data_IF_034451884116
#
_entry.id   IF_034451884116
#
_cell.length_a   1.000
_cell.length_b   1.000
_cell.length_c   1.000
_cell.angle_alpha   90.00
_cell.angle_beta   90.00
_cell.angle_gamma   90.00
#
_symmetry.space_group_name_H-M   'P 1'
#
loop_
_entity.id
_entity.type
_entity.pdbx_description
1 polymer ?
#
# COMPACT_ATOMS: atom_id res chain seq x y z
N UNK A 1 -69.62 21.46 -8.15
CA UNK A 1 -69.94 22.61 -8.06
C UNK A 1 -68.43 23.26 -8.02
N UNK A 2 -68.33 23.51 -9.51
CA UNK A 2 -67.42 24.86 -10.49
C UNK A 2 -66.98 25.90 -9.95
N UNK A 3 -66.18 26.65 -8.95
CA UNK A 3 -65.83 27.86 -9.12
C UNK A 3 -64.81 28.45 -9.76
N UNK A 4 -65.41 29.44 -11.14
CA UNK A 4 -63.88 30.20 -11.66
C UNK A 4 -63.76 31.38 -11.00
N UNK A 5 -62.42 31.73 -10.78
CA UNK A 5 -62.28 33.24 -10.63
C UNK A 5 -60.91 33.04 -11.44
N UNK A 6 -60.07 33.24 -12.42
CA UNK A 6 -60.14 34.80 -13.37
C UNK A 6 -59.05 35.83 -13.15
N UNK A 7 -58.21 35.31 -13.80
CA UNK A 7 -57.35 37.12 -14.26
C UNK A 7 -56.49 38.00 -13.61
N UNK A 8 -55.16 38.04 -13.66
CA UNK A 8 -54.97 39.78 -14.24
C UNK A 8 -53.44 39.20 -14.21
N UNK A 9 -52.92 39.19 -15.70
CA UNK A 9 -51.69 39.38 -16.45
C UNK A 9 -51.12 40.89 -16.03
N UNK A 10 -49.99 41.16 -15.33
CA UNK A 10 -49.52 42.33 -15.77
C UNK A 10 -48.14 42.51 -16.54
N UNK A 11 -48.87 43.10 -17.84
CA UNK A 11 -47.79 43.61 -18.49
C UNK A 11 -47.35 44.93 -18.22
N UNK A 12 -45.72 44.67 -18.26
CA UNK A 12 -45.26 46.27 -18.09
C UNK A 12 -44.64 46.80 -19.14
N UNK A 13 -45.38 48.07 -19.40
CA UNK A 13 -45.32 48.41 -20.76
C UNK A 13 -43.88 49.00 -21.00
N UNK A 14 -43.32 49.17 -22.07
CA UNK A 14 -41.90 49.70 -22.10
C UNK A 14 -42.15 50.81 -22.97
N UNK A 15 -41.75 51.69 -21.94
CA UNK A 15 -41.68 53.55 -22.93
C UNK A 15 -40.22 53.39 -23.41
N UNK A 16 -40.61 53.88 -24.57
CA UNK A 16 -39.66 54.01 -25.59
C UNK A 16 -39.13 55.97 -25.62
N UNK A 17 -38.21 56.05 -25.51
CA UNK A 17 -37.86 57.46 -25.44
C UNK A 17 -36.84 57.95 -25.77
N UNK A 18 -36.95 57.90 -27.18
CA UNK A 18 -36.11 58.47 -28.14
C UNK A 18 -34.95 59.35 -27.92
N UNK A 19 -33.60 59.00 -27.55
CA UNK A 19 -32.18 59.83 -27.32
C UNK A 19 -31.15 59.31 -28.71
N UNK A 20 -31.33 60.42 -29.67
CA UNK A 20 -30.55 60.31 -30.68
C UNK A 20 -28.92 60.98 -30.81
N UNK A 21 -28.43 59.62 -29.82
CA UNK A 21 -26.65 60.43 -29.80
C UNK A 21 -26.13 59.50 -31.04
N UNK A 22 -25.76 60.59 -31.80
CA UNK A 22 -24.75 60.38 -33.30
C UNK A 22 -23.59 60.02 -32.38
N UNK A 23 -22.90 58.76 -32.08
CA UNK A 23 -21.58 58.37 -31.92
C UNK A 23 -20.94 57.87 -33.17
N UNK A 24 -19.74 59.26 -33.71
CA UNK A 24 -18.87 58.53 -34.51
C UNK A 24 -18.39 56.95 -34.00
N UNK A 25 -18.62 56.68 -35.67
CA UNK A 25 -17.71 55.16 -35.61
C UNK A 25 -16.29 55.45 -35.98
N UNK A 26 -15.35 55.59 -34.97
CA UNK A 26 -14.19 55.03 -35.16
C UNK A 26 -13.63 53.67 -35.45
N UNK A 27 -13.60 53.62 -36.88
CA UNK A 27 -13.03 52.06 -37.05
C UNK A 27 -11.77 52.45 -37.11
N UNK A 28 -11.45 51.53 -35.75
CA UNK A 28 -9.77 51.19 -35.80
C UNK A 28 -9.79 50.08 -36.94
N UNK A 29 -8.96 50.28 -37.68
CA UNK A 29 -8.07 49.47 -38.35
C UNK A 29 -6.88 48.62 -37.71
N UNK A 30 -7.60 47.46 -37.55
CA UNK A 30 -7.20 46.39 -37.29
C UNK A 30 -6.22 45.31 -37.78
N UNK A 31 -5.62 46.06 -39.12
CA UNK A 31 -5.14 45.03 -40.38
C UNK A 31 -3.71 46.46 -40.67
N UNK A 32 -2.31 45.92 -39.75
CA UNK A 32 -1.30 45.84 -39.90
C UNK A 32 -0.24 46.24 -38.66
N UNK A 33 -0.41 45.49 -38.04
CA UNK A 33 0.93 45.17 -37.19
C UNK A 33 0.74 44.02 -36.72
N UNK A 34 0.76 42.56 -37.68
CA UNK A 34 1.43 41.52 -37.83
C UNK A 34 2.22 40.71 -38.79
N UNK A 35 3.58 41.15 -39.04
CA UNK A 35 4.29 40.94 -39.26
C UNK A 35 5.60 41.90 -39.49
N UNK A 36 6.62 41.47 -38.53
CA UNK A 36 7.45 42.31 -38.37
C UNK A 36 8.10 41.88 -36.90
N UNK A 37 8.34 40.64 -36.42
CA UNK A 37 9.60 39.79 -35.59
C UNK A 37 9.12 38.25 -35.97
N UNK A 38 9.90 37.93 -36.73
CA UNK A 38 9.81 36.65 -36.71
C UNK A 38 10.10 35.42 -35.33
N UNK A 39 10.30 36.39 -34.82
CA UNK A 39 11.15 35.57 -32.96
C UNK A 39 10.02 35.72 -32.69
N UNK A 40 9.06 36.22 -32.56
CA UNK A 40 7.73 36.24 -31.53
C UNK A 40 7.39 35.29 -32.00
N UNK A 41 6.95 34.32 -32.98
CA UNK A 41 6.28 33.06 -33.08
C UNK A 41 7.09 31.96 -32.76
N UNK A 42 8.42 32.14 -32.80
CA UNK A 42 9.59 31.25 -31.90
C UNK A 42 9.38 31.30 -30.33
N UNK A 43 9.22 32.39 -29.87
CA UNK A 43 9.10 32.65 -28.49
C UNK A 43 7.52 31.77 -27.97
N UNK A 44 6.51 32.40 -29.09
CA UNK A 44 5.41 31.93 -28.45
C UNK A 44 5.01 30.36 -28.49
N UNK A 45 5.88 29.61 -29.46
CA UNK A 45 5.77 28.14 -29.32
C UNK A 45 6.76 27.71 -28.03
N UNK A 46 7.72 28.12 -27.98
CA UNK A 46 8.51 27.90 -26.48
C UNK A 46 7.86 28.30 -25.15
N UNK A 47 7.04 29.15 -25.27
CA UNK A 47 6.33 29.75 -24.51
C UNK A 47 5.33 28.32 -24.10
N UNK A 48 4.32 27.78 -25.51
CA UNK A 48 3.41 27.09 -25.15
C UNK A 48 4.41 25.68 -25.06
N UNK A 49 5.11 25.24 -25.47
CA UNK A 49 6.01 24.04 -25.02
C UNK A 49 6.77 24.24 -23.55
N UNK A 50 7.09 24.80 -22.79
CA UNK A 50 7.15 25.15 -21.66
C UNK A 50 6.03 24.60 -20.11
N UNK A 51 5.03 25.59 -21.06
CA UNK A 51 3.74 25.38 -20.74
C UNK A 51 3.17 23.95 -20.62
N UNK A 52 3.57 23.06 -21.54
CA UNK A 52 2.81 21.90 -21.81
C UNK A 52 3.54 20.70 -21.30
N UNK A 53 5.14 21.24 -21.23
CA UNK A 53 6.05 20.12 -19.94
C UNK A 53 5.36 20.73 -18.52
N UNK A 54 5.50 21.56 -18.26
CA UNK A 54 4.80 21.97 -16.80
C UNK A 54 3.82 21.19 -16.87
N UNK A 55 2.56 21.73 -17.57
CA UNK A 55 1.59 20.55 -16.93
C UNK A 55 1.39 19.12 -17.22
N UNK A 56 2.51 18.52 -18.26
CA UNK A 56 3.17 17.02 -17.56
C UNK A 56 3.89 16.77 -16.83
N UNK A 57 4.44 17.52 -16.62
CA UNK A 57 5.37 17.39 -14.98
C UNK A 57 4.22 17.31 -13.74
N UNK A 58 2.99 18.72 -13.61
CA UNK A 58 2.31 18.41 -13.13
C UNK A 58 1.43 17.46 -12.60
N UNK A 59 0.65 16.94 -13.56
CA UNK A 59 0.10 16.02 -14.04
C UNK A 59 1.18 14.91 -12.92
N UNK A 60 2.30 14.32 -13.68
CA UNK A 60 3.05 13.02 -13.24
C UNK A 60 2.75 13.40 -11.52
N UNK A 61 3.14 14.46 -11.07
CA UNK A 61 3.29 15.03 -9.73
C UNK A 61 1.78 14.98 -8.90
N UNK A 62 0.85 14.98 -9.91
CA UNK A 62 -0.65 15.11 -8.99
C UNK A 62 -0.91 13.42 -9.23
N UNK A 63 -0.62 12.50 -10.02
CA UNK A 63 -0.67 10.90 -10.23
C UNK A 63 0.35 10.35 -8.94
N UNK A 64 2.03 10.58 -8.91
CA UNK A 64 2.43 10.18 -7.72
C UNK A 64 1.99 10.60 -6.56
N UNK A 65 1.59 11.64 -6.06
CA UNK A 65 0.97 12.60 -4.98
C UNK A 65 -0.53 11.69 -4.61
N UNK A 66 -0.97 11.35 -5.56
CA UNK A 66 -2.34 10.03 -5.59
C UNK A 66 -2.13 9.06 -5.53
N UNK A 67 -1.05 8.30 -6.05
CA UNK A 67 -0.49 6.79 -5.76
C UNK A 67 0.19 6.83 -4.18
N UNK A 68 1.34 7.94 -3.82
CA UNK A 68 1.71 8.20 -2.57
C UNK A 68 0.73 7.99 -1.29
N UNK A 69 -1.02 8.76 -1.46
CA UNK A 69 -1.38 8.74 -0.89
C UNK A 69 -2.29 7.72 -0.57
N UNK A 70 -2.74 7.02 -1.56
CA UNK A 70 -3.24 5.51 -1.76
C UNK A 70 -2.21 4.27 -0.79
N UNK A 71 -0.75 4.79 -0.90
CA UNK A 71 -0.17 3.70 -0.21
C UNK A 71 0.12 4.46 1.14
N UNK A 72 -0.05 5.45 1.53
CA UNK A 72 0.20 5.87 2.76
C UNK A 72 -0.83 6.47 3.88
N UNK A 73 -2.07 6.11 2.73
CA UNK A 73 -3.56 6.24 3.44
C UNK A 73 -4.27 4.47 3.37
N UNK A 74 -3.67 3.61 2.58
CA UNK A 74 -4.14 2.27 3.16
C UNK A 74 -5.06 2.01 4.31
N UNK A 75 -6.36 2.91 4.58
CA UNK A 75 -7.31 2.26 5.70
C UNK A 75 -7.63 1.12 5.89
N UNK A 76 -7.34 0.24 7.06
CA UNK A 76 -7.18 -0.43 7.30
C UNK A 76 -8.34 -1.63 6.86
N UNK A 77 -8.89 -1.25 5.89
CA UNK A 77 -10.31 -2.60 4.75
C UNK A 77 -9.54 -2.62 3.62
N UNK A 78 -8.08 -2.29 3.42
CA UNK A 78 -7.74 -3.67 2.13
C UNK A 78 -6.62 -4.59 2.49
N UNK A 79 -6.40 -5.05 3.98
CA UNK A 79 -6.00 -6.53 3.66
C UNK A 79 -6.83 -7.89 2.74
N UNK A 80 -7.84 -7.11 1.74
CA UNK A 80 -8.43 -7.69 0.83
C UNK A 80 -8.27 -7.46 -0.63
N UNK A 81 -6.98 -6.43 -0.40
CA UNK A 81 -6.50 -5.95 -1.58
C UNK A 81 -5.57 -6.90 -2.25
N UNK A 82 -5.86 -7.72 -3.56
CA UNK A 82 -5.23 -9.10 -4.29
C UNK A 82 -3.69 -8.68 -4.23
N UNK A 83 -3.33 -7.15 -4.47
CA UNK A 83 -2.45 -6.40 -5.41
C UNK A 83 -1.45 -6.55 -3.68
N UNK A 84 -1.41 -6.45 -2.71
CA UNK A 84 -0.54 -6.48 -1.22
C UNK A 84 0.08 -7.91 -1.30
N UNK A 85 1.58 -7.99 -1.08
CA UNK A 85 2.36 -9.20 -1.16
C UNK A 85 2.30 -9.30 1.00
N UNK A 86 3.09 -10.51 1.56
CA UNK A 86 2.72 -10.82 2.89
C UNK A 86 4.02 -11.10 2.87
N UNK A 87 4.36 -10.95 4.34
CA UNK A 87 5.74 -12.45 4.78
C UNK A 87 5.05 -12.61 6.24
N UNK A 88 5.34 -13.93 6.88
CA UNK A 88 5.24 -14.40 8.19
C UNK A 88 6.36 -14.61 9.09
N UNK A 89 6.89 -13.56 9.96
CA UNK A 89 8.37 -13.89 10.65
C UNK A 89 7.55 -14.80 11.72
N UNK A 90 8.47 -15.96 12.34
CA UNK A 90 8.14 -16.85 13.69
C UNK A 90 9.50 -16.30 14.21
N UNK A 91 9.81 -15.68 15.49
CA UNK A 91 10.83 -15.39 16.32
C UNK A 91 10.80 -15.93 17.32
N UNK A 92 11.73 -17.47 17.53
CA UNK A 92 11.87 -18.10 18.22
C UNK A 92 12.81 -18.05 19.39
N UNK A 93 12.26 -17.66 20.26
CA UNK A 93 13.38 -16.77 21.51
C UNK A 93 13.18 -18.06 22.57
N UNK A 94 13.67 -17.86 23.48
CA UNK A 94 14.13 -18.59 24.86
C UNK A 94 13.00 -19.07 25.77
N UNK A 95 12.18 -17.83 25.90
CA UNK A 95 10.59 -17.46 27.27
C UNK A 95 9.60 -17.44 26.09
N UNK A 96 10.10 -17.91 24.75
CA UNK A 96 8.90 -17.81 23.82
C UNK A 96 8.52 -17.77 22.71
N UNK A 97 7.65 -18.17 22.01
CA UNK A 97 7.73 -17.97 19.92
C UNK A 97 7.05 -16.66 19.64
N UNK A 98 7.01 -15.65 18.93
CA UNK A 98 6.01 -14.68 18.31
C UNK A 98 5.92 -14.84 17.17
N UNK A 99 5.02 -14.64 16.41
CA UNK A 99 4.66 -13.98 14.81
C UNK A 99 4.60 -12.88 14.63
N UNK A 100 4.78 -12.59 13.57
CA UNK A 100 4.78 -10.85 13.39
C UNK A 100 4.16 -11.01 11.38
N UNK A 101 3.36 -10.69 11.39
CA UNK A 101 2.83 -10.05 10.00
C UNK A 101 3.47 -9.58 9.18
N UNK A 102 3.91 -9.19 8.18
CA UNK A 102 4.42 -7.81 7.41
C UNK A 102 3.70 -7.87 5.89
N UNK A 103 3.32 -6.79 5.35
CA UNK A 103 3.26 -7.04 4.08
C UNK A 103 3.84 -5.11 3.15
N UNK A 104 3.62 -5.24 1.97
CA UNK A 104 4.30 -4.10 1.20
C UNK A 104 3.15 -4.29 -0.31
N UNK A 105 3.46 -3.19 -0.42
CA UNK A 105 2.50 -3.04 -1.83
C UNK A 105 3.31 -3.61 -3.12
N UNK A 106 2.97 -3.93 -4.18
CA UNK A 106 3.33 -4.12 -5.68
C UNK A 106 4.95 -2.92 -6.17
N UNK A 107 6.24 -3.96 -5.98
CA UNK A 107 6.69 -3.07 -6.35
C UNK A 107 6.88 -2.02 -7.42
N UNK A 108 6.94 -1.12 -7.88
CA UNK A 108 7.15 0.15 -8.67
C UNK A 108 7.68 -0.14 -10.11
N UNK A 109 8.60 -1.30 -10.07
CA UNK A 109 9.78 -1.87 -11.45
C UNK A 109 11.36 -0.78 -11.08
N UNK A 110 11.27 0.04 -10.61
CA UNK A 110 12.57 0.75 -10.23
C UNK A 110 13.58 0.48 -9.57
N UNK A 111 14.29 0.00 -9.90
CA UNK A 111 15.75 -1.27 -9.48
C UNK A 111 16.35 -0.57 -8.50
N UNK A 112 16.22 0.81 -7.97
CA UNK A 112 16.72 1.79 -6.94
C UNK A 112 16.19 1.73 -6.11
N UNK A 113 14.63 0.88 -5.80
CA UNK A 113 13.58 1.21 -4.79
C UNK A 113 13.76 -0.52 -3.89
N UNK A 114 13.98 -0.04 -2.74
CA UNK A 114 12.86 -0.77 -1.86
C UNK A 114 11.78 -1.26 -1.39
N UNK A 115 11.86 -2.72 -1.14
CA UNK A 115 10.58 -3.06 -0.65
C UNK A 115 9.72 -1.83 0.34
N UNK A 116 9.39 -1.71 0.21
CA UNK A 116 8.03 -0.66 1.39
C UNK A 116 7.48 -1.55 2.49
N UNK A 117 7.83 -2.51 2.97
CA UNK A 117 7.59 -3.09 4.13
C UNK A 117 7.23 -2.94 5.34
N UNK A 118 6.16 -2.88 5.93
CA UNK A 118 4.75 -2.56 6.80
C UNK A 118 4.67 -3.84 7.64
N UNK A 119 4.58 -3.25 8.76
CA UNK A 119 4.23 -4.58 9.92
C UNK A 119 2.93 -4.17 9.52
N UNK A 120 1.98 -5.32 9.74
CA UNK A 120 0.53 -5.37 9.77
C UNK A 120 -0.28 -4.22 11.22
N UNK A 121 -1.38 -4.04 10.96
CA UNK A 121 -1.87 -3.50 12.49
C UNK A 121 -2.98 -3.62 11.94
N UNK A 122 -4.03 -3.83 13.51
CA UNK A 122 -5.15 -4.10 13.22
C UNK A 122 -6.08 -2.71 12.93
N UNK A 123 -7.39 -2.96 13.33
CA UNK A 123 -8.07 -1.85 13.53
C UNK A 123 -8.16 -0.23 14.11
N UNK A 124 -7.39 -0.81 15.64
CA UNK A 124 -7.07 -0.09 16.82
C UNK A 124 -5.81 0.53 16.30
N UNK A 125 -4.54 0.39 15.57
CA UNK A 125 -3.17 0.80 15.02
C UNK A 125 -2.48 -0.86 15.87
N UNK A 126 -3.23 -1.42 16.63
CA UNK A 126 -2.32 -2.28 17.31
C UNK A 126 -1.42 -3.20 16.21
N UNK A 127 -0.15 -3.76 16.44
CA UNK A 127 0.84 -4.77 15.89
C UNK A 127 0.12 -5.51 15.79
N UNK A 128 -0.06 -6.45 14.68
CA UNK A 128 -0.92 -7.98 14.59
C UNK A 128 0.37 -8.96 14.71
N UNK A 129 0.25 -9.22 16.06
CA UNK A 129 0.88 -10.54 16.74
C UNK A 129 0.39 -11.32 17.78
N UNK A 130 1.05 -12.14 17.99
CA UNK A 130 0.65 -13.36 18.92
C UNK A 130 2.10 -13.87 19.55
N UNK A 131 2.18 -13.92 21.10
CA UNK A 131 2.63 -14.87 21.51
C UNK A 131 2.60 -16.10 22.10
N UNK A 132 3.53 -17.33 21.97
CA UNK A 132 3.46 -18.21 23.04
C UNK A 132 4.05 -19.08 23.72
N UNK A 133 4.08 -19.52 25.48
CA UNK A 133 4.84 -20.06 25.69
C UNK A 133 4.85 -21.46 26.03
N UNK A 134 5.84 -22.40 26.11
CA UNK A 134 7.36 -21.59 26.56
C UNK A 134 7.78 -21.21 24.97
N UNK A 135 9.27 -21.52 24.46
CA UNK A 135 9.87 -21.49 23.61
C UNK A 135 10.48 -22.57 22.80
N UNK A 136 10.43 -23.13 21.92
CA UNK A 136 11.14 -23.86 21.12
C UNK A 136 11.69 -24.76 21.54
N UNK A 137 13.30 -24.34 22.18
CA UNK A 137 13.80 -24.79 23.11
C UNK A 137 13.87 -25.73 24.18
N UNK A 138 12.58 -25.34 24.81
CA UNK A 138 11.99 -26.18 25.57
C UNK A 138 11.43 -27.47 25.58
N UNK A 139 11.48 -27.45 24.19
CA UNK A 139 10.81 -29.00 23.61
C UNK A 139 12.80 -30.24 23.23
N UNK A 140 13.57 -30.20 24.06
CA UNK A 140 15.09 -30.26 23.49
C UNK A 140 15.01 -31.56 24.09
N UNK A 141 13.93 -32.64 24.72
CA UNK A 141 13.81 -33.88 25.41
C UNK A 141 12.52 -34.67 24.67
N UNK A 142 11.52 -33.28 23.95
CA UNK A 142 10.68 -34.15 22.66
C UNK A 142 10.46 -33.44 22.28
N UNK A 143 11.63 -33.35 21.14
CA UNK A 143 11.27 -32.36 19.57
C UNK A 143 9.76 -33.06 18.85
N UNK A 144 9.12 -33.80 18.94
CA UNK A 144 7.68 -34.20 18.33
C UNK A 144 7.09 -33.04 18.73
N UNK A 145 7.04 -32.46 19.66
CA UNK A 145 6.14 -31.10 20.20
C UNK A 145 6.51 -29.96 20.28
N UNK A 146 8.00 -29.69 19.10
CA UNK A 146 8.18 -28.22 18.84
C UNK A 146 7.05 -27.67 17.62
N UNK A 147 7.01 -28.68 16.83
CA UNK A 147 6.31 -28.05 15.72
C UNK A 147 4.74 -27.87 16.25
N UNK A 148 4.24 -28.58 16.87
CA UNK A 148 2.67 -28.47 17.50
C UNK A 148 2.91 -27.15 17.92
N UNK A 149 3.49 -26.90 18.76
CA UNK A 149 3.82 -25.80 20.11
C UNK A 149 3.69 -24.64 18.56
N UNK A 150 4.14 -24.49 17.85
CA UNK A 150 4.15 -23.61 16.78
C UNK A 150 2.90 -23.30 16.08
N UNK A 151 1.77 -24.22 16.12
CA UNK A 151 0.38 -24.39 15.09
C UNK A 151 -0.15 -23.30 15.26
N UNK A 152 -0.86 -23.00 16.48
CA UNK A 152 -1.08 -21.41 17.12
C UNK A 152 -1.55 -20.18 16.16
N UNK A 153 0.51 -20.22 16.40
CA UNK A 153 1.21 -18.97 15.92
C UNK A 153 0.80 -18.88 14.20
N UNK A 154 0.65 -19.98 13.37
CA UNK A 154 0.39 -20.41 11.60
C UNK A 154 -0.97 -20.05 12.04
N UNK A 155 -1.80 -20.61 12.36
CA UNK A 155 -3.04 -20.35 12.06
C UNK A 155 -3.68 -18.93 12.32
N UNK A 156 -3.33 -18.33 13.58
CA UNK A 156 -3.37 -16.74 13.30
C UNK A 156 -2.84 -16.08 12.88
N UNK A 157 -1.59 -16.45 11.87
CA UNK A 157 -1.49 -15.56 10.59
C UNK A 157 -2.08 -16.03 9.20
N UNK A 158 -3.04 -17.07 9.24
CA UNK A 158 -3.48 -17.32 8.07
C UNK A 158 -4.99 -16.54 8.46
N UNK A 159 -5.67 -16.56 9.78
CA UNK A 159 -6.27 -15.72 10.22
C UNK A 159 -6.48 -14.39 9.31
N UNK A 160 -5.57 -13.45 9.53
CA UNK A 160 -5.08 -12.29 8.28
C UNK A 160 -4.88 -12.20 7.59
N UNK A 161 -4.47 -13.19 7.22
CA UNK A 161 -3.81 -13.34 5.79
C UNK A 161 -4.48 -13.65 4.50
N UNK A 162 -5.35 -12.93 3.22
CA UNK A 162 -6.14 -13.71 2.54
C UNK A 162 -5.50 -14.90 1.73
N UNK A 163 -6.67 -16.20 1.49
CA UNK A 163 -6.73 -16.63 1.59
C UNK A 163 -5.73 -17.42 -0.14
N UNK A 164 -5.90 -16.36 -0.84
CA UNK A 164 -5.25 -16.32 -2.03
C UNK A 164 -4.04 -15.99 -1.87
N UNK A 165 -3.29 -15.73 -0.98
CA UNK A 165 -2.01 -15.43 -1.03
C UNK A 165 -1.25 -16.21 0.08
N UNK A 166 -1.63 -17.37 0.90
CA UNK A 166 -1.37 -18.29 1.08
C UNK A 166 0.08 -18.91 0.75
N UNK A 167 -0.11 -18.98 -0.85
CA UNK A 167 0.90 -19.98 -1.47
C UNK A 167 1.99 -18.67 -1.68
N UNK A 168 2.25 -17.64 -1.84
CA UNK A 168 2.85 -16.48 -2.33
C UNK A 168 3.21 -15.89 -1.01
N UNK A 169 2.98 -16.73 0.42
CA UNK A 169 3.19 -15.41 1.22
C UNK A 169 4.63 -16.53 1.92
N UNK A 170 5.67 -16.04 1.98
CA UNK A 170 6.63 -17.02 2.59
C UNK A 170 6.94 -16.57 4.27
N UNK A 171 7.45 -18.10 4.81
CA UNK A 171 7.22 -18.22 5.98
C UNK A 171 8.57 -18.54 6.42
N UNK A 172 8.84 -17.29 7.36
CA UNK A 172 10.36 -17.51 8.01
C UNK A 172 10.11 -17.73 9.74
N UNK A 173 11.45 -18.75 10.13
CA UNK A 173 11.34 -19.37 11.23
C UNK A 173 12.74 -18.90 11.69
N UNK A 174 13.12 -17.84 12.56
CA UNK A 174 14.35 -17.60 13.53
C UNK A 174 14.49 -17.96 14.47
N UNK A 175 15.18 -18.95 14.75
CA UNK A 175 15.27 -19.12 15.93
C UNK A 175 16.86 -18.78 16.82
N UNK A 176 16.74 -18.14 18.40
CA UNK A 176 17.38 -17.15 18.96
C UNK A 176 18.26 -17.83 20.01
N UNK A 177 18.70 -17.70 20.89
CA UNK A 177 19.90 -17.53 21.74
C UNK A 177 19.37 -19.07 22.10
N UNK A 178 17.88 -19.41 22.79
CA UNK A 178 17.92 -20.94 23.20
C UNK A 178 18.14 -21.42 22.86
N UNK A 179 18.05 -21.82 21.12
CA UNK A 179 18.59 -22.84 20.12
C UNK A 179 19.83 -22.70 20.33
N UNK A 180 20.43 -21.81 20.88
CA UNK A 180 22.38 -21.75 20.13
C UNK A 180 23.02 -22.93 21.41
N UNK A 181 21.95 -22.71 22.63
CA UNK A 181 22.35 -23.25 23.76
C UNK A 181 21.97 -24.64 24.50
N UNK A 182 21.38 -25.08 23.16
CA UNK A 182 21.05 -26.18 22.93
C UNK A 182 22.36 -27.28 22.46
N UNK A 183 22.65 -28.83 23.00
CA UNK A 183 23.61 -29.83 22.41
C UNK A 183 23.20 -30.02 21.19
N UNK A 184 24.05 -29.85 19.82
CA UNK A 184 24.18 -29.93 18.47
C UNK A 184 22.84 -30.90 18.19
N UNK A 185 22.95 -32.27 18.95
CA UNK A 185 22.01 -33.18 18.52
C UNK A 185 20.54 -32.97 18.69
N UNK A 186 20.26 -32.53 19.87
CA UNK A 186 18.63 -31.69 20.54
C UNK A 186 17.92 -30.63 19.70
N UNK A 187 18.93 -29.76 19.42
CA UNK A 187 18.84 -28.80 18.35
C UNK A 187 18.07 -29.23 16.82
N UNK A 188 19.41 -29.91 16.32
CA UNK A 188 18.77 -30.49 14.83
C UNK A 188 17.36 -31.48 15.25
N UNK A 189 17.65 -32.45 16.49
CA UNK A 189 16.30 -32.87 16.24
C UNK A 189 15.15 -31.82 16.35
N UNK A 190 15.08 -30.56 16.69
CA UNK A 190 14.08 -29.67 17.09
C UNK A 190 13.92 -29.40 15.68
N UNK A 191 15.03 -28.94 14.87
CA UNK A 191 15.27 -27.94 13.58
C UNK A 191 14.25 -29.53 12.60
N UNK A 192 14.98 -30.87 12.39
CA UNK A 192 14.12 -31.82 11.89
C UNK A 192 12.62 -31.58 11.76
N UNK A 193 12.15 -31.75 13.36
CA UNK A 193 10.53 -32.25 13.34
C UNK A 193 9.67 -30.67 12.47
N UNK A 194 10.62 -29.60 12.75
CA UNK A 194 10.16 -28.60 12.13
C UNK A 194 9.78 -28.55 10.58
N UNK A 195 10.93 -28.64 10.28
CA UNK A 195 11.07 -28.90 8.06
C UNK A 195 9.92 -30.12 8.19
N UNK A 196 9.68 -31.21 8.90
CA UNK A 196 9.06 -31.92 7.89
C UNK A 196 7.42 -31.38 8.32
N UNK A 197 7.22 -30.75 9.36
CA UNK A 197 5.76 -30.85 10.56
C UNK A 197 5.61 -29.47 9.67
N UNK A 198 6.34 -28.41 9.74
CA UNK A 198 5.62 -27.25 9.33
C UNK A 198 4.79 -27.15 7.94
N UNK A 199 5.30 -27.55 6.96
CA UNK A 199 4.59 -27.55 5.55
C UNK A 199 3.05 -28.42 5.68
N UNK A 200 3.09 -28.90 6.41
CA UNK A 200 1.44 -29.53 6.95
C UNK A 200 0.63 -29.22 7.47
N UNK A 201 1.23 -28.00 8.26
CA UNK A 201 0.11 -27.25 9.61
C UNK A 201 -0.40 -25.87 8.69
N UNK A 202 0.19 -25.58 7.36
CA UNK A 202 -0.01 -24.33 7.18
C UNK A 202 0.07 -24.28 5.50
N UNK A 203 -0.49 -23.15 4.61
CA UNK A 203 -0.21 -23.22 3.35
C UNK A 203 0.83 -21.87 3.13
N UNK A 204 1.40 -21.64 3.51
CA UNK A 204 2.12 -20.91 3.08
C UNK A 204 3.64 -21.08 2.21
N UNK A 205 4.36 -20.51 1.81
CA UNK A 205 5.58 -20.55 0.79
C UNK A 205 6.34 -20.82 2.11
N UNK A 206 6.97 -21.88 2.29
CA UNK A 206 7.93 -22.29 3.63
C UNK A 206 9.45 -23.32 2.64
N UNK A 207 10.48 -23.11 2.37
CA UNK A 207 11.35 -23.82 2.01
C UNK A 207 12.74 -23.99 3.14
N UNK A 208 13.43 -25.23 3.33
CA UNK A 208 14.42 -25.14 4.20
C UNK A 208 15.26 -23.92 4.43
N UNK A 209 15.35 -23.37 3.87
CA UNK A 209 16.13 -22.28 3.86
C UNK A 209 15.69 -20.97 5.00
N UNK A 210 14.50 -21.18 5.39
CA UNK A 210 13.73 -20.07 5.38
C UNK A 210 13.86 -20.70 7.16
N UNK A 211 14.19 -21.84 7.62
CA UNK A 211 13.90 -22.07 8.99
C UNK A 211 15.95 -22.23 9.68
N UNK A 212 16.39 -21.22 10.34
CA UNK A 212 17.98 -20.72 10.94
C UNK A 212 17.55 -20.44 12.21
N UNK A 213 18.78 -21.01 12.74
CA UNK A 213 19.59 -20.22 14.20
C UNK A 213 20.70 -19.38 14.11
N UNK A 214 19.92 -18.46 14.16
CA UNK A 214 20.44 -16.84 13.62
C UNK A 214 21.14 -16.98 14.74
N UNK A 215 22.83 -16.05 14.56
CA UNK A 215 23.53 -15.93 15.53
C UNK A 215 23.40 -14.81 15.89
N UNK A 216 24.09 -14.31 17.28
CA UNK A 216 23.59 -13.11 17.76
C UNK A 216 23.99 -11.30 17.13
N UNK A 217 24.78 -11.61 16.32
CA UNK A 217 25.53 -10.83 15.29
C UNK A 217 24.49 -10.76 14.23
N UNK A 218 23.76 -11.76 13.86
CA UNK A 218 22.58 -11.83 12.57
C UNK A 218 21.08 -11.04 13.08
N UNK A 219 21.36 -11.25 14.45
CA UNK A 219 19.94 -10.30 15.49
C UNK A 219 20.48 -9.15 15.42
#
# INVERSE_FOLDING_TARGET
MATYICCKKVQVAVHQNSCQIRGTFLRTNWKKTFHQNPFAFLYSLLVIFLLYVLYITNQKHDFYKHENHIYNEGNIHDSHNSKFHYAVVIDCGSSGSRVYIYYWPPHTGDKQELLNIKQMLDFDGNPVRMKIKPGISSYADNPSNASHSLKPLLLFAMDHIPHNKYLETPLYILATAGMRLLPESKREAILENLRENIPTMSHFHFVESQLEVISGKQE
#
